data_IF_419034172057
#
_entry.id   IF_419034172057
#
_cell.length_a   1.000
_cell.length_b   1.000
_cell.length_c   1.000
_cell.angle_alpha   90.00
_cell.angle_beta   90.00
_cell.angle_gamma   90.00
#
_symmetry.space_group_name_H-M   'P 1'
#
loop_
_entity.id
_entity.type
_entity.pdbx_description
1 polymer ?
#
# COMPACT_ATOMS: atom_id res chain seq x y z
N UNK A 1 -12.45 -3.68 -3.46
CA UNK A 1 -11.35 -3.63 -3.77
C UNK A 1 -10.99 -1.78 -3.50
N UNK A 2 -11.56 -0.92 -3.80
CA UNK A 2 -10.44 0.83 -3.84
C UNK A 2 -11.11 0.59 -2.47
N UNK A 3 -12.37 0.73 -1.37
CA UNK A 3 -12.28 0.71 -0.28
C UNK A 3 -11.44 -0.18 0.74
N UNK A 4 -11.18 -1.19 0.40
CA UNK A 4 -10.12 -2.01 1.06
C UNK A 4 -8.93 -1.14 0.83
N UNK A 5 -8.20 -0.61 -0.33
CA UNK A 5 -7.21 0.20 -0.55
C UNK A 5 -6.95 1.31 0.20
N UNK A 6 -8.17 1.73 0.09
CA UNK A 6 -8.56 3.27 1.18
C UNK A 6 -8.42 2.82 2.69
N UNK A 7 -8.63 1.74 3.36
CA UNK A 7 -8.50 1.49 4.80
C UNK A 7 -6.88 1.06 4.89
N UNK A 8 -6.55 0.39 3.88
CA UNK A 8 -5.22 -0.02 3.91
C UNK A 8 -4.03 0.62 4.07
N UNK A 9 -4.11 1.67 2.92
CA UNK A 9 -3.08 2.61 2.33
C UNK A 9 -3.50 4.05 2.41
N UNK A 10 -4.60 4.12 3.14
CA UNK A 10 -5.08 5.38 3.59
C UNK A 10 -5.87 5.83 1.54
N UNK A 11 -6.15 7.39 1.55
CA UNK A 11 -7.08 7.67 0.66
C UNK A 11 -6.19 7.60 -0.89
N UNK A 12 -7.34 7.76 -1.48
CA UNK A 12 -6.31 7.96 -3.41
C UNK A 12 -5.99 9.28 -3.52
N UNK A 13 -4.73 9.68 -3.77
CA UNK A 13 -4.09 10.80 -4.31
C UNK A 13 -5.38 11.49 -5.67
N UNK A 14 -5.76 13.02 -4.98
CA UNK A 14 -6.66 13.75 -5.84
C UNK A 14 -6.41 13.67 -7.56
N UNK A 15 -4.92 13.73 -7.78
CA UNK A 15 -4.89 13.24 -9.52
C UNK A 15 -5.03 12.36 -10.15
N UNK A 16 -5.12 11.26 -9.46
CA UNK A 16 -5.94 9.91 -9.91
C UNK A 16 -7.34 9.96 -9.72
N UNK A 17 -7.92 10.75 -8.50
CA UNK A 17 -9.61 10.65 -8.76
C UNK A 17 -9.94 11.58 -9.78
N UNK A 18 -9.64 13.12 -9.62
CA UNK A 18 -9.87 13.85 -10.72
C UNK A 18 -10.01 13.28 -12.11
N UNK A 19 -8.80 12.40 -12.44
CA UNK A 19 -8.57 11.45 -13.56
C UNK A 19 -9.90 10.65 -13.84
N UNK A 20 -10.18 10.16 -13.18
CA UNK A 20 -11.05 9.11 -13.16
C UNK A 20 -12.69 9.48 -13.37
N UNK A 21 -12.80 10.67 -12.45
CA UNK A 21 -14.35 11.23 -12.20
C UNK A 21 -14.12 11.80 -13.76
N UNK A 22 -12.89 12.34 -14.60
CA UNK A 22 -13.23 13.13 -15.67
C UNK A 22 -13.46 12.05 -16.99
N UNK A 23 -13.43 10.98 -16.28
CA UNK A 23 -13.38 10.11 -17.03
C UNK A 23 -15.40 9.17 -17.32
N UNK A 24 -15.30 8.48 -18.25
CA UNK A 24 -17.04 7.24 -18.16
C UNK A 24 -17.02 6.80 -16.77
N UNK A 25 -16.20 6.43 -16.18
CA UNK A 25 -16.28 5.87 -14.23
C UNK A 25 -16.36 6.35 -13.25
N UNK A 26 -17.95 7.56 -13.79
CA UNK A 26 -17.80 8.68 -12.28
C UNK A 26 -18.24 7.74 -11.27
N UNK A 27 -19.24 6.59 -11.03
CA UNK A 27 -20.07 6.06 -10.36
C UNK A 27 -19.37 5.22 -9.19
N UNK A 28 -17.66 5.49 -9.02
CA UNK A 28 -17.11 5.09 -8.08
C UNK A 28 -16.51 6.43 -6.41
N UNK A 29 -16.69 7.58 -7.39
CA UNK A 29 -16.22 8.65 -6.89
C UNK A 29 -16.93 9.76 -6.28
N UNK A 30 -17.61 10.26 -5.26
CA UNK A 30 -18.43 11.60 -4.79
C UNK A 30 -17.59 12.31 -4.77
N UNK A 31 -17.49 14.08 -5.01
CA UNK A 31 -17.02 15.10 -3.99
C UNK A 31 -16.18 14.60 -3.92
N UNK A 32 -14.71 13.96 -4.57
CA UNK A 32 -13.34 13.67 -4.25
C UNK A 32 -12.82 12.37 -3.36
N UNK A 33 -14.23 12.19 -2.99
CA UNK A 33 -14.12 10.46 -2.34
C UNK A 33 -14.70 9.39 -2.72
N UNK A 34 -14.18 8.30 -2.20
CA UNK A 34 -14.86 7.06 -2.49
C UNK A 34 -16.24 6.99 -2.25
N UNK A 35 -17.37 6.64 -3.26
CA UNK A 35 -18.36 6.85 -2.66
C UNK A 35 -18.96 5.21 -2.84
N UNK A 36 -18.91 4.94 -1.08
CA UNK A 36 -19.25 3.75 -0.70
C UNK A 36 -19.68 3.89 0.79
N UNK A 37 -20.38 2.69 0.80
CA UNK A 37 -21.06 3.03 2.55
C UNK A 37 -20.19 2.14 3.48
N UNK A 38 -19.67 2.92 4.88
CA UNK A 38 -19.27 2.17 5.43
C UNK A 38 -20.23 1.22 6.66
N UNK A 39 -21.43 1.63 6.90
CA UNK A 39 -22.39 0.92 7.68
C UNK A 39 -22.84 -0.43 6.87
N UNK A 40 -22.49 -0.12 5.32
CA UNK A 40 -23.32 -1.79 4.92
C UNK A 40 -22.72 -2.68 5.39
N UNK A 41 -22.97 -4.15 4.98
CA UNK A 41 -22.80 -5.17 5.42
C UNK A 41 -21.40 -5.30 4.91
N UNK A 42 -21.29 -4.92 3.65
CA UNK A 42 -19.96 -5.28 2.79
C UNK A 42 -18.91 -3.77 3.28
N UNK A 43 -19.41 -2.28 3.68
CA UNK A 43 -18.54 -2.00 5.04
C UNK A 43 -18.11 -2.31 5.78
N UNK A 44 -18.94 -3.04 6.87
CA UNK A 44 -18.81 -3.86 8.01
C UNK A 44 -17.73 -4.70 7.84
N UNK A 45 -18.01 -5.59 6.89
CA UNK A 45 -16.68 -6.72 6.28
C UNK A 45 -15.25 -5.83 6.26
N UNK A 46 -15.55 -4.74 5.02
CA UNK A 46 -14.08 -3.91 4.81
C UNK A 46 -13.37 -3.98 6.30
N UNK A 47 -14.16 -2.96 7.12
CA UNK A 47 -13.86 -2.42 8.18
C UNK A 47 -12.99 -3.39 9.30
N UNK A 48 -13.55 -4.73 9.17
CA UNK A 48 -13.53 -5.63 10.38
C UNK A 48 -12.16 -6.82 9.97
N UNK A 49 -12.15 -6.73 8.30
CA UNK A 49 -10.73 -7.29 7.85
C UNK A 49 -9.50 -6.34 7.23
N UNK A 50 -10.14 -5.32 7.00
CA UNK A 50 -8.80 -4.39 6.69
C UNK A 50 -8.53 -3.42 7.59
N UNK A 51 -7.21 -3.18 7.90
CA UNK A 51 -6.66 -2.37 9.29
C UNK A 51 -5.97 -1.61 8.05
N UNK A 52 -5.19 -0.44 8.79
CA UNK A 52 -3.89 0.26 8.02
C UNK A 52 -3.10 -0.47 8.02
N UNK A 53 -1.84 -0.54 7.16
CA UNK A 53 -1.00 -1.91 6.60
C UNK A 53 -0.13 -2.08 7.70
N UNK A 54 0.24 -0.76 9.10
CA UNK A 54 1.41 -1.59 9.64
C UNK A 54 0.63 -1.91 10.95
N UNK A 55 -0.94 -2.35 11.03
CA UNK A 55 -1.17 -2.77 12.10
C UNK A 55 -1.26 -4.35 12.08
N UNK A 56 -0.97 -4.55 10.85
CA UNK A 56 -0.51 -5.85 10.28
C UNK A 56 1.29 -6.37 11.26
N UNK A 57 1.80 -5.42 11.28
CA UNK A 57 2.97 -5.68 11.91
C UNK A 57 2.94 -6.58 13.38
N UNK A 58 3.92 -8.09 13.55
CA UNK A 58 3.89 -8.51 14.26
C UNK A 58 4.70 -8.28 15.63
N UNK A 59 5.78 -7.11 15.19
CA UNK A 59 6.66 -6.97 16.14
C UNK A 59 7.55 -5.81 15.84
N UNK A 60 7.78 -5.13 16.16
CA UNK A 60 8.34 -3.39 16.38
C UNK A 60 9.62 -3.48 15.97
N UNK A 61 10.44 -4.11 15.75
CA UNK A 61 12.01 -4.64 15.52
C UNK A 61 12.50 -3.69 13.89
N UNK A 62 13.49 -3.67 13.66
CA UNK A 62 13.98 -2.80 12.41
C UNK A 62 13.74 -3.88 11.66
N UNK A 63 13.65 -5.12 11.28
CA UNK A 63 13.65 -5.96 10.25
C UNK A 63 12.37 -6.01 10.22
N UNK A 64 11.40 -6.15 10.82
CA UNK A 64 9.44 -5.62 10.58
C UNK A 64 9.09 -4.29 9.98
N UNK A 65 9.87 -3.21 10.84
CA UNK A 65 10.03 -2.16 10.31
C UNK A 65 10.36 -1.99 8.56
N UNK A 66 11.42 -2.01 8.58
CA UNK A 66 12.14 -2.00 7.11
C UNK A 66 11.21 -3.13 6.07
N UNK A 67 10.65 -4.18 6.76
CA UNK A 67 9.59 -4.96 5.70
C UNK A 67 8.39 -4.12 5.66
N UNK A 68 7.72 -3.43 6.00
CA UNK A 68 6.72 -2.93 6.09
C UNK A 68 6.59 -1.70 5.25
N UNK A 69 7.87 -1.13 5.90
CA UNK A 69 8.36 -0.34 4.57
C UNK A 69 8.54 -0.14 3.11
N UNK A 70 9.42 -1.22 2.93
CA UNK A 70 9.11 -1.58 1.53
C UNK A 70 7.75 -2.02 1.01
N UNK A 71 6.89 -2.79 1.37
CA UNK A 71 5.49 -3.37 1.16
C UNK A 71 5.01 -1.98 1.14
N UNK A 72 4.81 -0.85 1.47
CA UNK A 72 4.51 0.57 1.43
C UNK A 72 4.73 1.53 0.34
N UNK A 73 6.02 1.07 0.03
CA UNK A 73 6.62 1.78 -1.38
C UNK A 73 6.13 0.76 -1.96
N UNK A 74 6.03 -0.51 -2.55
CA UNK A 74 5.45 -1.25 -3.45
C UNK A 74 4.04 -0.89 -3.70
N UNK A 75 3.30 -0.55 -2.61
CA UNK A 75 1.59 -0.21 -2.48
C UNK A 75 1.25 0.95 -3.07
N UNK A 76 2.42 1.85 -2.73
CA UNK A 76 2.43 3.38 -3.49
C UNK A 76 1.14 2.82 -4.93
N UNK A 77 -0.33 4.23 -4.61
CA UNK A 77 -0.98 4.20 -5.33
C UNK A 77 -0.30 4.39 -6.98
N UNK A 78 0.40 6.06 -7.04
CA UNK A 78 1.10 6.53 -7.85
C UNK A 78 1.83 6.20 -8.66
N UNK A 79 1.90 5.44 -9.46
CA UNK A 79 2.61 4.23 -10.29
C UNK A 79 3.85 4.74 -10.90
N UNK A 80 3.89 6.44 -10.87
CA UNK A 80 4.87 7.21 -11.36
C UNK A 80 6.02 7.58 -9.78
N UNK A 81 5.74 7.13 -8.56
CA UNK A 81 6.07 6.89 -7.73
C UNK A 81 6.40 5.98 -6.52
N UNK A 82 5.95 4.49 -7.34
CA UNK A 82 6.09 3.76 -6.49
C UNK A 82 7.35 2.85 -7.18
N UNK A 83 8.17 2.25 -6.18
CA UNK A 83 8.91 1.72 -5.82
C UNK A 83 9.57 0.85 -7.23
N UNK A 84 10.70 0.59 -7.78
CA UNK A 84 11.15 0.22 -8.80
C UNK A 84 11.50 -2.00 -8.06
N UNK A 85 11.82 -2.53 -8.86
CA UNK A 85 12.24 -3.71 -8.81
C UNK A 85 13.81 -3.73 -7.95
N UNK A 86 14.50 -2.85 -9.03
CA UNK A 86 15.64 -2.34 -8.83
C UNK A 86 15.85 -1.55 -7.48
N UNK A 87 15.23 -0.51 -7.30
CA UNK A 87 15.30 0.29 -5.97
C UNK A 87 14.92 -0.54 -4.84
N UNK A 88 13.97 -1.59 -5.13
CA UNK A 88 13.63 -2.75 -4.31
C UNK A 88 14.36 -3.45 -4.01
N UNK A 89 15.44 -3.98 -4.69
CA UNK A 89 16.17 -5.24 -4.33
C UNK A 89 17.74 -4.27 -3.74
N UNK A 90 17.66 -2.96 -3.39
CA UNK A 90 18.79 -2.01 -2.78
C UNK A 90 17.76 -1.33 -1.62
N UNK A 91 16.82 -2.02 -1.24
CA UNK A 91 15.80 -1.56 -0.03
C UNK A 91 17.42 -2.13 1.21
N UNK A 92 16.74 -1.45 2.29
CA UNK A 92 17.61 -2.00 3.80
C UNK A 92 16.78 -3.37 4.32
N UNK A 93 15.69 -3.18 4.00
CA UNK A 93 15.01 -4.70 4.08
C UNK A 93 16.28 -6.26 3.70
N UNK A 94 16.93 -5.96 2.45
CA UNK A 94 17.84 -6.69 1.97
C UNK A 94 19.29 -6.79 2.16
N UNK A 95 19.28 -6.03 3.28
CA UNK A 95 20.87 -5.83 3.33
C UNK A 95 21.65 -6.91 3.77
N UNK A 96 21.17 -7.94 4.80
CA UNK A 96 21.59 -8.59 5.68
C UNK A 96 21.73 -9.51 4.70
N UNK A 97 20.79 -10.42 3.97
CA UNK A 97 20.54 -10.99 2.92
C UNK A 97 22.18 -10.90 1.87
N UNK A 98 22.10 -9.91 1.28
CA UNK A 98 23.79 -9.54 0.43
C UNK A 98 24.86 -9.73 1.03
N UNK A 99 24.83 -9.64 2.22
CA UNK A 99 26.25 -9.76 3.24
C UNK A 99 26.57 -11.31 3.59
N UNK A 100 25.35 -11.73 3.50
CA UNK A 100 25.23 -13.55 3.80
C UNK A 100 25.78 -13.92 2.34
N UNK A 101 25.40 -13.53 1.10
CA UNK A 101 26.09 -13.99 0.24
C UNK A 101 27.25 -14.14 0.12
N UNK A 102 27.81 -12.78 0.14
CA UNK A 102 28.77 -12.09 0.23
C UNK A 102 30.28 -12.97 1.06
N UNK A 103 29.54 -13.24 2.41
CA UNK A 103 30.35 -14.13 3.43
C UNK A 103 30.55 -15.68 2.89
N UNK A 104 29.50 -16.11 1.75
CA UNK A 104 29.89 -17.67 1.18
C UNK A 104 30.48 -17.31 -0.08
N UNK A 105 30.99 -16.53 -0.72
CA UNK A 105 31.60 -16.78 -1.81
C UNK A 105 32.95 -17.01 -1.74
N UNK A 106 33.99 -18.06 -2.08
CA UNK A 106 35.24 -18.32 -1.85
C UNK A 106 36.15 -17.50 -2.10
#
# INVERSE_FOLDING_TARGET
HLAMMEQLLGPLPEHMVERVVSSRKKNYFCNGRLAWDKHSVAGLCVSSCCKPLKEFMACRDCDHENLFDLIDKMLEYDPAKRITLEEALNHPFFLPLKQEKMAQSP
#
